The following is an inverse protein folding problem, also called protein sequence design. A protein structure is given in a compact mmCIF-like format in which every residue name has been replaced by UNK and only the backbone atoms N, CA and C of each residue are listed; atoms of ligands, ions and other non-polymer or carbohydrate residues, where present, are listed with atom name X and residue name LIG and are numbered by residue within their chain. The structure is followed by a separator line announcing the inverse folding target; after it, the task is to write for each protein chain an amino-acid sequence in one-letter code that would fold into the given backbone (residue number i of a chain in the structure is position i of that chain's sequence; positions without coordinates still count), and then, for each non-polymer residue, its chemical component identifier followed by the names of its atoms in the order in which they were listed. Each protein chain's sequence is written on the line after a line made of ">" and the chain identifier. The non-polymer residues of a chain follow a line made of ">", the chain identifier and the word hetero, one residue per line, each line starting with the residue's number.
data_IF_997765250319
#
_entry.id   IF_997765250319
#
_cell.length_a   1.000
_cell.length_b   1.000
_cell.length_c   1.000
_cell.angle_alpha   90.00
_cell.angle_beta   90.00
_cell.angle_gamma   90.00
#
_symmetry.space_group_name_H-M   'P 1'
#
loop_
_entity.id
_entity.type
_entity.pdbx_description
1 polymer ?
#
# COMPACT_ATOMS: atom_id res chain seq x y z
N UNK A 1 -18.66 -2.51 1.63
CA UNK A 1 -17.31 -2.28 2.00
C UNK A 1 -17.28 -1.53 2.82
N UNK A 2 -15.75 -1.82 4.17
CA UNK A 2 -16.02 -1.17 5.16
C UNK A 2 -15.21 0.15 4.70
N UNK A 3 -15.02 1.41 5.38
CA UNK A 3 -14.23 2.92 5.49
C UNK A 3 -12.58 1.79 5.70
N UNK A 4 -12.46 1.13 6.22
CA UNK A 4 -10.99 0.82 6.39
C UNK A 4 -10.43 0.03 5.31
N UNK A 5 -11.11 -0.51 4.71
CA UNK A 5 -11.07 -1.38 3.36
C UNK A 5 -10.57 -0.27 2.44
N UNK A 6 -11.73 0.54 2.20
CA UNK A 6 -11.41 1.67 1.38
C UNK A 6 -10.28 2.60 1.56
N UNK A 7 -9.91 2.68 2.66
CA UNK A 7 -8.54 3.27 2.59
C UNK A 7 -7.16 2.25 2.79
N UNK A 8 -7.16 1.19 2.75
CA UNK A 8 -6.28 0.10 2.39
C UNK A 8 -6.06 0.15 1.18
N UNK A 9 -7.39 0.07 0.63
CA UNK A 9 -6.91 0.23 -1.03
C UNK A 9 -6.49 1.98 -1.57
N UNK A 10 -6.91 2.80 -1.14
CA UNK A 10 -6.14 3.76 -1.45
C UNK A 10 -5.21 3.79 -1.07
N UNK A 11 -4.53 3.65 0.26
CA UNK A 11 -3.01 3.50 0.54
C UNK A 11 -1.88 2.34 -0.44
N UNK A 12 -2.51 1.58 -0.71
CA UNK A 12 -2.06 0.40 -1.73
C UNK A 12 -2.17 1.01 -3.67
N UNK A 13 -2.79 1.99 -3.72
CA UNK A 13 -3.55 2.96 -4.94
C UNK A 13 -2.38 3.77 -5.19
N UNK A 14 -1.93 4.68 -3.97
CA UNK A 14 -1.30 5.32 -3.82
C UNK A 14 -0.35 5.69 -4.01
N UNK A 15 0.67 6.96 -4.65
CA UNK A 15 2.10 7.24 -4.97
C UNK A 15 2.48 8.93 -4.83
N UNK A 16 3.82 9.49 -5.36
CA UNK A 16 3.31 10.78 -5.16
C UNK A 16 2.71 11.23 -6.31
N UNK A 17 2.00 10.78 -7.09
CA UNK A 17 0.95 11.28 -8.22
C UNK A 17 -0.50 11.15 -8.22
N UNK A 18 -0.78 10.20 -7.57
CA UNK A 18 -2.00 9.83 -7.16
C UNK A 18 -2.20 9.90 -5.62
N UNK A 19 -2.70 11.21 -4.43
CA UNK A 19 -2.75 10.87 -3.46
C UNK A 19 -4.12 10.92 -3.56
N UNK A 20 -4.78 10.54 -2.37
CA UNK A 20 -6.32 10.21 -1.47
C UNK A 20 -6.01 11.28 -0.43
N UNK A 21 -7.05 11.41 -0.38
CA UNK A 21 -7.78 12.17 1.32
C UNK A 21 -9.02 11.92 1.72
N UNK A 22 -9.36 11.59 2.62
CA UNK A 22 -10.27 11.26 3.38
C UNK A 22 -10.87 11.97 4.35
N UNK A 23 -12.34 12.24 4.50
CA UNK A 23 -13.06 12.96 4.91
C UNK A 23 -13.98 12.22 6.01
N UNK A 24 -13.13 12.95 7.13
CA UNK A 24 -13.38 11.76 8.66
C UNK A 24 -15.31 12.32 8.77
N UNK A 25 -16.11 12.91 8.83
CA UNK A 25 -17.40 13.30 8.94
C UNK A 25 -18.62 12.68 8.15
N UNK A 26 -18.17 12.02 6.86
CA UNK A 26 -18.57 11.49 5.92
C UNK A 26 -18.46 9.99 5.51
N UNK A 27 -16.28 10.00 6.29
CA UNK A 27 -16.08 8.68 5.67
C UNK A 27 -15.51 8.54 4.28
N UNK A 28 -15.78 9.45 3.71
CA UNK A 28 -15.49 9.26 2.40
C UNK A 28 -14.21 9.46 1.55
N UNK A 29 -13.91 9.09 0.84
CA UNK A 29 -12.51 9.22 -0.13
C UNK A 29 -12.43 9.42 -1.83
N UNK A 30 -11.94 10.51 -1.40
CA UNK A 30 -11.33 11.64 -2.59
C UNK A 30 -9.82 10.96 -3.46
N UNK A 31 -10.13 11.70 -4.49
CA UNK A 31 -8.59 11.87 -5.33
C UNK A 31 -8.58 13.61 -4.75
N UNK A 32 -6.98 13.67 -4.39
CA UNK A 32 -6.44 15.15 -4.29
C UNK A 32 -7.37 16.04 -5.27
N UNK A 33 -7.21 15.58 -6.55
CA UNK A 33 -7.65 16.49 -7.88
C UNK A 33 -8.85 16.70 -8.25
N UNK A 34 -9.49 16.28 -7.39
CA UNK A 34 -11.01 16.05 -7.65
C UNK A 34 -11.46 16.42 -6.60
N UNK A 35 -11.38 17.19 -5.69
CA UNK A 35 -11.54 18.26 -4.35
C UNK A 35 -11.89 19.75 -5.29
N UNK A 36 -13.15 20.04 -4.56
CA UNK A 36 -13.71 21.56 -5.13
C UNK A 36 -13.01 22.54 -4.08
N UNK A 37 -12.33 23.38 -4.54
CA UNK A 37 -11.98 24.55 -3.68
C UNK A 37 -13.33 25.05 -2.85
N UNK A 38 -14.16 25.12 -3.30
CA UNK A 38 -15.26 25.41 -1.84
C UNK A 38 -15.78 24.55 -0.98
N UNK A 39 -14.93 22.99 -0.68
CA UNK A 39 -15.38 22.20 0.08
C UNK A 39 -14.41 22.68 1.32
N UNK A 40 -15.20 23.10 2.40
CA UNK A 40 -15.06 23.92 3.86
C UNK A 40 -14.50 22.63 4.99
N UNK A 41 -14.52 21.57 4.30
CA UNK A 41 -14.46 20.04 5.25
C UNK A 41 -12.98 20.11 5.93
N UNK A 42 -12.54 19.43 6.66
CA UNK A 42 -11.71 18.86 7.30
C UNK A 42 -10.92 17.83 6.42
N UNK A 43 -10.34 17.78 5.30
CA UNK A 43 -9.30 16.41 4.80
C UNK A 43 -8.34 16.04 5.41
N UNK A 44 -8.13 14.94 5.48
CA UNK A 44 -6.97 14.31 5.98
C UNK A 44 -6.52 13.66 4.80
N UNK A 45 -4.59 13.24 4.73
CA UNK A 45 -4.14 13.08 3.45
C UNK A 45 -4.47 11.67 3.81
N UNK A 46 -4.15 10.80 2.92
CA UNK A 46 -4.15 9.22 3.30
C UNK A 46 -2.70 9.45 3.15
N UNK A 47 -1.63 8.22 3.89
CA UNK A 47 -0.74 7.76 3.50
C UNK A 47 -0.68 7.00 2.37
N UNK A 48 0.66 6.93 1.96
CA UNK A 48 0.79 6.13 0.67
C UNK A 48 2.00 5.39 0.95
N UNK A 49 2.12 4.18 -0.14
CA UNK A 49 3.47 3.26 0.28
C UNK A 49 4.73 3.73 0.21
N UNK A 50 5.60 3.90 0.99
CA UNK A 50 6.97 4.32 0.32
C UNK A 50 7.66 3.30 -0.67
N UNK A 51 7.90 3.04 -1.68
CA UNK A 51 9.10 2.08 -2.04
C UNK A 51 9.92 1.37 -1.31
N UNK A 52 10.54 2.67 -0.52
CA UNK A 52 11.45 2.12 0.66
C UNK A 52 10.80 0.25 1.54
N UNK A 53 9.60 0.77 1.45
CA UNK A 53 8.75 0.02 2.77
C UNK A 53 8.80 -1.35 2.09
N UNK A 54 8.37 -0.92 0.87
CA UNK A 54 7.88 -2.87 -0.17
C UNK A 54 9.07 -3.57 -0.41
N UNK A 55 10.41 -2.83 -0.20
CA UNK A 55 11.64 -3.19 -0.66
C UNK A 55 11.88 -4.28 0.64
N UNK A 56 11.43 -3.88 1.75
CA UNK A 56 11.60 -4.35 3.36
C UNK A 56 10.68 -5.67 2.96
N UNK A 57 9.73 -5.45 3.11
CA UNK A 57 8.30 -6.63 3.00
C UNK A 57 8.34 -7.40 1.84
N UNK A 58 9.38 -6.96 0.68
CA UNK A 58 9.79 -8.27 -0.25
C UNK A 58 11.04 -9.06 0.32
N UNK A 59 11.92 -8.09 1.47
CA UNK A 59 13.06 -9.23 1.84
C UNK A 59 12.24 -9.82 3.18
N UNK A 60 11.52 -9.82 3.56
CA UNK A 60 10.86 -10.32 4.55
C UNK A 60 9.98 -11.44 4.02
N UNK A 61 9.36 -11.21 3.13
CA UNK A 61 8.23 -12.16 2.40
C UNK A 61 9.37 -13.31 2.06
N UNK A 62 10.37 -12.96 1.05
CA UNK A 62 11.92 -13.99 0.80
C UNK A 62 11.99 -15.08 1.49
N UNK A 63 12.83 -14.19 2.74
CA UNK A 63 12.74 -14.63 3.85
C UNK A 63 12.03 -15.80 4.63
N UNK A 64 10.44 -15.78 4.30
CA UNK A 64 9.37 -16.81 4.87
C UNK A 64 9.48 -17.81 3.73
N UNK A 65 8.91 -17.73 2.82
CA UNK A 65 9.46 -18.71 1.54
C UNK A 65 10.39 -19.65 1.67
N UNK A 66 11.20 -19.25 2.36
CA UNK A 66 12.62 -19.94 2.26
C UNK A 66 12.27 -21.76 1.66
N UNK A 67 13.02 -22.28 0.74
CA UNK A 67 15.06 -21.86 0.44
C UNK A 67 15.05 -21.02 -1.07
N UNK A 68 13.66 -21.62 -2.11
CA UNK A 68 14.05 -21.42 -3.73
C UNK A 68 13.46 -20.13 -4.18
N UNK A 69 12.98 -18.91 -3.69
CA UNK A 69 12.59 -17.82 -3.90
C UNK A 69 13.57 -16.22 -3.84
N UNK A 70 15.08 -16.84 -3.16
CA UNK A 70 15.96 -15.58 -3.19
C UNK A 70 16.63 -15.08 -4.15
N UNK A 71 16.77 -15.58 -5.40
CA UNK A 71 17.16 -15.49 -6.63
C UNK A 71 16.23 -14.38 -7.55
N UNK A 72 14.98 -14.51 -7.00
CA UNK A 72 14.09 -13.63 -7.64
C UNK A 72 13.94 -12.08 -7.15
N UNK A 73 14.14 -12.13 -6.14
CA UNK A 73 14.47 -10.52 -5.19
C UNK A 73 15.74 -10.34 -5.55
N UNK A 74 16.93 -11.12 -5.99
CA UNK A 74 17.76 -10.49 -6.41
C UNK A 74 18.09 -9.84 -8.08
N UNK A 75 17.40 -10.70 -8.42
CA UNK A 75 16.79 -10.20 -10.01
C UNK A 75 16.32 -9.22 -9.70
N UNK A 76 15.10 -8.49 -9.16
CA UNK A 76 14.27 -8.19 -9.12
C UNK A 76 14.82 -6.70 -9.34
N UNK A 77 15.67 -6.62 -7.79
CA UNK A 77 16.68 -5.86 -7.46
C UNK A 77 17.62 -4.81 -8.26
N UNK A 78 17.45 -5.56 -8.85
CA UNK A 78 18.97 -5.05 -10.39
C UNK A 78 18.14 -4.85 -11.63
N UNK A 79 16.80 -4.41 -11.75
CA UNK A 79 15.86 -3.90 -12.37
C UNK A 79 15.51 -2.80 -12.62
N UNK A 80 15.32 -2.01 -13.68
CA UNK A 80 14.72 -0.58 -13.58
C UNK A 80 13.23 -0.44 -12.91
N UNK A 81 12.38 -1.44 -12.24
CA UNK A 81 11.44 -1.42 -11.70
C UNK A 81 11.17 -2.76 -10.89
N UNK A 82 12.08 -2.47 -9.98
CA UNK A 82 12.28 -3.62 -8.86
C UNK A 82 10.83 -4.62 -8.42
N UNK A 83 10.12 -3.37 -8.33
CA UNK A 83 8.65 -4.19 -7.23
C UNK A 83 7.59 -4.60 -8.44
N UNK A 84 7.65 -4.68 -9.57
CA UNK A 84 6.97 -5.11 -10.74
C UNK A 84 7.53 -6.49 -10.96
N UNK A 85 8.94 -6.09 -11.46
CA UNK A 85 9.83 -7.06 -11.37
C UNK A 85 9.61 -8.16 -10.84
N UNK A 86 9.60 -8.36 -9.36
CA UNK A 86 9.53 -9.31 -8.30
C UNK A 86 7.92 -9.66 -8.46
N UNK A 87 6.45 -8.49 -8.40
CA UNK A 87 5.55 -9.37 -8.36
C UNK A 87 5.20 -10.09 -9.55
N UNK A 88 6.19 -9.93 -10.77
CA UNK A 88 5.63 -10.60 -12.00
C UNK A 88 6.29 -12.22 -11.52
N UNK A 89 7.17 -12.27 -11.19
CA UNK A 89 7.73 -13.31 -10.71
C UNK A 89 7.20 -14.23 -9.94
N UNK A 90 6.36 -13.94 -8.54
CA UNK A 90 5.82 -14.40 -7.64
C UNK A 90 4.65 -14.53 -8.18
N UNK A 91 3.64 -14.01 -9.33
CA UNK A 91 2.63 -14.41 -9.96
C UNK A 91 3.18 -15.71 -10.45
N UNK A 92 4.29 -15.48 -11.08
CA UNK A 92 4.77 -17.19 -11.78
C UNK A 92 4.84 -18.31 -10.68
N UNK A 93 5.54 -18.10 -9.79
CA UNK A 93 5.47 -19.31 -8.63
C UNK A 93 3.77 -19.65 -8.04
N UNK A 94 2.74 -19.26 -8.21
CA UNK A 94 1.47 -18.90 -7.73
C UNK A 94 1.39 -18.72 -6.39
N UNK A 95 2.42 -17.62 -6.13
CA UNK A 95 2.45 -17.04 -4.68
C UNK A 95 1.86 -15.70 -4.62
N UNK A 96 1.23 -14.77 -5.71
CA UNK A 96 0.88 -13.98 -5.75
C UNK A 96 -0.86 -13.45 -4.85
N UNK A 97 -1.18 -14.84 -4.45
CA UNK A 97 -2.00 -14.21 -3.46
C UNK A 97 -1.77 -14.22 -2.17
N UNK A 98 -0.37 -14.81 -2.03
CA UNK A 98 0.19 -14.73 -0.56
C UNK A 98 0.70 -13.08 -0.55
N UNK A 99 1.54 -13.17 -1.39
CA UNK A 99 1.85 -12.03 -1.63
C UNK A 99 0.89 -10.65 -1.52
N UNK A 100 -0.25 -10.45 -2.01
CA UNK A 100 -1.29 -9.54 -2.18
C UNK A 100 -1.32 -9.46 -0.63
N UNK A 101 -1.94 -10.57 -0.17
CA UNK A 101 -2.66 -10.91 1.57
C UNK A 101 -1.73 -9.98 2.48
N UNK A 102 0.13 -10.25 2.33
CA UNK A 102 0.94 -9.74 3.02
C UNK A 102 1.13 -8.33 2.85
N UNK A 103 1.02 -7.47 1.76
CA UNK A 103 0.63 -6.51 1.28
C UNK A 103 -0.57 -5.57 2.11
N UNK A 104 -1.93 -6.18 2.30
CA UNK A 104 -2.97 -5.93 2.67
C UNK A 104 -2.76 -5.77 4.17
N UNK A 105 -2.77 -6.68 4.92
CA UNK A 105 -2.13 -6.45 5.98
C UNK A 105 -0.99 -5.65 6.77
N UNK A 106 0.30 -5.23 5.85
CA UNK A 106 1.25 -4.35 5.82
C UNK A 106 0.47 -2.82 6.00
N UNK A 107 -0.56 -2.63 4.84
CA UNK A 107 -1.36 -1.60 4.41
C UNK A 107 -2.06 -1.04 5.75
N UNK A 108 -3.08 -2.57 5.92
CA UNK A 108 -3.88 -2.19 7.33
C UNK A 108 -3.32 -2.06 8.70
N UNK A 109 -2.13 -2.45 8.63
CA UNK A 109 -1.16 -1.65 10.21
C UNK A 109 -0.77 -0.56 9.94
N UNK A 110 -0.58 0.26 8.80
CA UNK A 110 0.30 1.47 8.26
C UNK A 110 -0.91 2.72 8.90
N UNK A 111 -2.49 2.21 7.99
CA UNK A 111 -3.35 2.51 8.16
C UNK A 111 -4.21 2.55 9.61
N UNK A 112 -3.85 1.22 10.30
CA UNK A 112 -5.02 1.72 11.74
C UNK A 112 -3.95 2.38 12.59
N UNK A 113 -2.67 2.63 12.14
CA UNK A 113 -1.53 3.45 13.03
C UNK A 113 -2.05 5.30 13.14
N UNK A 114 -2.28 5.30 11.74
CA UNK A 114 -2.11 6.88 11.22
C UNK A 114 -3.98 6.98 11.78
N UNK A 115 -4.80 6.35 11.75
CA UNK A 115 -5.83 7.06 12.22
C UNK A 115 -6.01 6.77 13.59
N UNK A 116 -5.26 6.47 14.21
CA UNK A 116 -4.82 6.42 15.57
C UNK A 116 -4.23 7.84 15.70
N UNK A 117 -2.78 8.09 14.59
CA UNK A 117 -2.37 9.49 15.46
C UNK A 117 -3.28 10.33 15.26
N UNK A 118 -4.09 10.71 14.06
CA UNK A 118 -5.07 11.52 13.41
C UNK A 118 -6.52 11.73 14.81
N UNK A 119 -6.54 10.85 15.90
CA UNK A 119 -7.92 11.26 16.45
C UNK A 119 -8.81 10.12 16.00
N UNK A 120 -9.11 9.17 14.69
CA UNK A 120 -10.11 8.87 14.60
C UNK A 120 -10.70 7.03 15.06
N UNK A 121 -11.48 6.66 15.38
CA UNK A 121 -11.49 5.51 15.89
C UNK A 121 -12.42 4.43 15.23
#
# INVERSE_FOLDING_TARGET
>A
MNALQLLIDAYLAGDTLFRFVYKPQTEELFLEDELDEQDNGQFLYVPYKDARELYLEMADFVREQQPHIEAILYQALCSPSPIEKFEKQIQKLELGAIWQARKEAFAQRHIEQWLHEVGIQ
#
